data_IF_799003547868
#
_entry.id   IF_799003547868
#
_cell.length_a   1.000
_cell.length_b   1.000
_cell.length_c   1.000
_cell.angle_alpha   90.00
_cell.angle_beta   90.00
_cell.angle_gamma   90.00
#
_symmetry.space_group_name_H-M   'P 1'
#
loop_
_entity.id
_entity.type
_entity.pdbx_description
1 polymer ?
#
# COMPACT_ATOMS: atom_id res chain seq x y z
N UNK A 1 -24.72 -38.85 6.84
CA UNK A 1 -24.22 -38.81 7.67
C UNK A 1 -23.08 -38.42 7.40
N UNK A 2 -22.91 -37.24 7.28
CA UNK A 2 -21.10 -36.67 7.93
C UNK A 2 -21.31 -34.98 7.63
N UNK A 3 -22.66 -34.13 8.44
CA UNK A 3 -22.84 -33.18 8.55
C UNK A 3 -21.53 -32.69 9.99
N UNK A 4 -20.89 -32.45 9.75
CA UNK A 4 -19.69 -31.62 11.05
C UNK A 4 -19.89 -30.30 10.37
N UNK A 5 -20.06 -29.79 11.50
CA UNK A 5 -20.27 -28.22 11.96
C UNK A 5 -18.97 -27.69 11.51
N UNK A 6 -18.46 -26.78 10.36
CA UNK A 6 -18.05 -26.05 10.03
C UNK A 6 -17.79 -25.02 10.81
N UNK A 7 -16.82 -24.85 11.97
CA UNK A 7 -16.99 -23.77 13.60
C UNK A 7 -16.20 -23.10 12.38
N UNK A 8 -17.15 -21.63 12.15
CA UNK A 8 -16.54 -20.46 11.47
C UNK A 8 -15.30 -20.05 12.36
N UNK A 9 -14.26 -19.44 11.44
CA UNK A 9 -13.19 -19.09 12.79
C UNK A 9 -13.81 -17.77 13.62
N UNK A 10 -13.69 -17.41 14.87
CA UNK A 10 -13.75 -16.43 15.85
C UNK A 10 -13.50 -15.05 14.89
N UNK A 11 -14.61 -14.37 15.30
CA UNK A 11 -14.69 -12.75 14.76
C UNK A 11 -13.43 -12.27 15.86
N UNK A 12 -12.71 -11.49 14.89
CA UNK A 12 -11.50 -10.34 15.19
C UNK A 12 -10.65 -11.11 16.13
N UNK A 13 -9.59 -11.32 15.35
CA UNK A 13 -8.05 -11.36 16.00
C UNK A 13 -7.89 -10.04 16.58
N UNK A 14 -7.77 -9.79 17.91
CA UNK A 14 -6.94 -8.59 18.02
C UNK A 14 -5.86 -8.28 18.38
N UNK A 15 -5.17 -7.37 18.04
CA UNK A 15 -3.44 -6.90 17.26
C UNK A 15 -2.87 -7.91 18.74
N UNK A 16 -1.90 -8.81 18.71
CA UNK A 16 -0.64 -9.41 19.57
C UNK A 16 -0.48 -7.88 20.53
N UNK A 17 -0.44 -8.40 22.06
CA UNK A 17 0.08 -7.44 22.80
C UNK A 17 1.30 -7.19 22.01
N UNK A 18 2.41 -5.64 22.59
CA UNK A 18 3.78 -5.55 22.69
C UNK A 18 4.45 -6.28 23.23
N UNK A 19 3.80 -7.21 25.34
CA UNK A 19 4.29 -7.70 25.47
C UNK A 19 5.10 -9.25 25.28
N UNK A 20 3.89 -9.15 24.03
CA UNK A 20 3.95 -11.13 23.65
C UNK A 20 4.94 -10.65 22.37
N UNK A 21 5.05 -9.38 21.69
CA UNK A 21 6.29 -9.60 20.37
C UNK A 21 7.29 -10.02 20.71
N UNK A 22 7.95 -11.15 20.23
CA UNK A 22 9.89 -11.22 20.27
C UNK A 22 11.16 -9.77 19.68
N UNK A 23 9.76 -8.88 19.35
CA UNK A 23 10.92 -8.08 19.07
C UNK A 23 9.30 -6.51 18.30
N UNK A 24 9.76 -5.00 18.39
CA UNK A 24 9.22 -4.33 18.32
C UNK A 24 9.86 -3.31 17.28
N UNK A 25 9.70 -2.87 15.69
CA UNK A 25 9.86 -1.98 15.05
C UNK A 25 8.97 -0.77 15.28
N UNK A 26 9.56 0.19 15.63
CA UNK A 26 8.95 1.94 15.75
C UNK A 26 9.23 2.71 14.64
N UNK A 27 8.02 2.50 14.06
CA UNK A 27 8.30 3.44 13.06
C UNK A 27 7.44 5.13 13.02
N UNK A 28 8.83 5.81 12.28
CA UNK A 28 8.24 7.82 12.85
C UNK A 28 8.21 8.03 12.01
N UNK A 29 6.29 8.28 11.74
CA UNK A 29 6.36 8.74 10.24
C UNK A 29 6.24 10.48 9.93
N UNK A 30 6.75 10.70 11.20
CA UNK A 30 6.89 12.33 10.88
C UNK A 30 8.69 11.98 10.23
N UNK A 31 9.40 11.54 10.58
CA UNK A 31 10.74 11.53 9.71
C UNK A 31 10.01 10.97 8.18
N UNK A 32 9.78 10.18 7.73
CA UNK A 32 9.45 10.14 6.57
C UNK A 32 8.69 11.18 5.81
N UNK A 33 7.45 11.96 6.56
CA UNK A 33 7.04 13.27 5.96
C UNK A 33 7.97 14.52 5.96
N UNK A 34 8.75 14.11 6.58
CA UNK A 34 10.06 15.71 6.59
C UNK A 34 10.75 14.79 5.26
N UNK A 35 11.26 13.64 5.46
CA UNK A 35 11.76 12.98 4.00
C UNK A 35 11.36 13.52 2.51
N UNK A 36 10.36 13.47 2.50
CA UNK A 36 8.96 13.44 1.89
C UNK A 36 9.35 14.85 1.44
N UNK A 37 9.14 16.18 2.44
CA UNK A 37 9.09 17.89 2.19
C UNK A 37 10.92 17.77 1.60
N UNK A 38 11.50 17.19 2.15
CA UNK A 38 12.79 17.92 1.52
C UNK A 38 13.42 17.48 0.08
N UNK A 39 12.52 16.19 -0.43
CA UNK A 39 12.71 16.09 -1.84
C UNK A 39 11.98 16.74 -2.80
N UNK A 40 10.47 17.12 -2.26
CA UNK A 40 9.52 17.89 -2.72
C UNK A 40 10.00 19.02 -3.01
N UNK A 41 10.78 20.19 -2.14
CA UNK A 41 11.69 21.61 -1.78
C UNK A 41 12.92 21.34 -3.03
N UNK A 42 13.19 20.32 -3.19
CA UNK A 42 14.52 19.82 -4.16
C UNK A 42 14.05 19.86 -5.83
N UNK A 43 12.54 19.39 -5.97
CA UNK A 43 11.90 18.97 -6.91
C UNK A 43 11.29 20.25 -7.74
N UNK A 44 10.93 21.09 -6.72
CA UNK A 44 10.03 22.41 -7.32
C UNK A 44 8.66 21.89 -7.82
N UNK A 45 8.26 22.52 -8.55
CA UNK A 45 7.31 21.93 -9.36
C UNK A 45 7.00 20.51 -9.90
N UNK A 46 7.88 19.96 -9.70
CA UNK A 46 8.18 18.30 -10.41
C UNK A 46 7.38 17.27 -9.74
N UNK A 47 6.52 16.39 -9.96
CA UNK A 47 5.75 15.96 -9.19
C UNK A 47 6.82 14.59 -8.33
N UNK A 48 6.33 14.80 -6.53
CA UNK A 48 7.31 13.53 -6.57
C UNK A 48 6.56 12.41 -5.39
N UNK A 49 6.68 11.33 -6.67
CA UNK A 49 6.15 9.88 -6.09
C UNK A 49 6.51 9.23 -4.94
N UNK A 50 5.46 8.34 -4.09
CA UNK A 50 5.73 7.59 -3.28
C UNK A 50 5.14 6.17 -4.14
N UNK A 51 6.67 5.85 -3.81
CA UNK A 51 7.29 4.51 -4.32
C UNK A 51 7.19 3.42 -2.22
N UNK A 52 5.85 2.53 -2.75
CA UNK A 52 5.68 1.53 -1.74
C UNK A 52 5.53 0.36 -1.49
N UNK A 53 6.33 -0.31 -2.30
CA UNK A 53 6.26 -1.94 -2.28
C UNK A 53 6.71 -2.29 -1.40
N UNK A 54 6.61 -3.63 -1.38
CA UNK A 54 6.74 -4.82 0.17
C UNK A 54 6.43 -3.91 1.01
N UNK A 55 5.30 -3.36 0.94
CA UNK A 55 4.32 -3.19 2.47
C UNK A 55 5.31 -2.00 2.32
N UNK A 56 5.59 -1.29 1.98
CA UNK A 56 6.22 0.53 2.55
C UNK A 56 7.78 0.04 2.49
N UNK A 57 8.42 -1.25 2.14
CA UNK A 57 10.15 -1.67 2.45
C UNK A 57 9.84 -2.04 3.99
N UNK A 58 8.69 -2.54 4.36
CA UNK A 58 7.85 -3.07 5.72
C UNK A 58 8.02 -2.65 6.86
N UNK A 59 7.62 -1.43 6.72
CA UNK A 59 7.31 0.00 7.32
C UNK A 59 5.61 0.16 7.19
N UNK A 60 5.10 -0.20 6.18
CA UNK A 60 3.63 -0.03 6.48
C UNK A 60 3.00 0.61 5.47
N UNK A 61 2.49 0.10 4.21
CA UNK A 61 2.26 0.57 3.06
C UNK A 61 1.08 1.49 3.27
N UNK A 62 0.26 1.22 4.40
CA UNK A 62 -1.08 1.73 4.85
C UNK A 62 -0.49 3.23 5.70
N UNK A 63 -0.18 3.16 6.44
CA UNK A 63 0.10 4.62 7.38
C UNK A 63 1.59 4.93 6.62
N UNK A 64 2.29 4.91 5.96
CA UNK A 64 3.43 5.54 4.92
C UNK A 64 2.12 6.25 4.23
N UNK A 65 1.95 5.61 3.26
CA UNK A 65 1.27 6.52 2.45
C UNK A 65 0.38 7.34 2.96
N UNK A 66 -0.70 7.03 3.44
CA UNK A 66 -1.74 7.95 4.06
C UNK A 66 -0.67 9.39 4.71
N UNK A 67 0.08 9.01 5.37
CA UNK A 67 1.16 10.26 5.68
C UNK A 67 1.65 10.82 4.62
N UNK A 68 2.07 10.22 3.63
CA UNK A 68 2.59 10.94 2.61
C UNK A 68 1.32 11.98 1.85
N UNK A 69 -0.01 11.26 1.82
CA UNK A 69 -0.99 12.16 1.21
C UNK A 69 -1.38 12.98 1.36
N UNK A 70 -0.94 13.63 2.77
CA UNK A 70 -1.06 14.56 3.70
C UNK A 70 -0.38 15.63 3.33
N UNK A 71 1.07 14.96 2.76
CA UNK A 71 2.14 16.00 2.29
C UNK A 71 1.87 16.55 0.78
N UNK A 72 0.46 16.18 0.28
CA UNK A 72 -0.01 16.40 -1.10
C UNK A 72 0.84 15.21 -2.24
N UNK A 73 1.12 14.31 -1.17
CA UNK A 73 1.78 13.11 -2.54
C UNK A 73 0.32 12.36 -3.25
N UNK A 74 0.17 12.55 -4.58
CA UNK A 74 -1.02 12.07 -5.37
C UNK A 74 -0.60 11.30 -6.12
N UNK A 75 0.82 10.56 -6.44
CA UNK A 75 1.38 9.61 -6.69
C UNK A 75 2.27 8.32 -6.15
N UNK A 76 1.60 6.99 -6.50
CA UNK A 76 2.03 6.35 -5.76
C UNK A 76 2.04 5.00 -6.79
N UNK A 77 3.49 4.31 -6.28
CA UNK A 77 3.93 2.84 -6.65
C UNK A 77 3.87 1.65 -5.78
N UNK A 78 3.48 0.98 -6.11
CA UNK A 78 3.08 -0.67 -5.53
C UNK A 78 4.28 -1.77 -6.53
N UNK A 79 4.84 -2.83 -6.27
CA UNK A 79 5.51 -3.71 -7.27
C UNK A 79 3.89 -4.68 -7.56
N UNK A 80 2.93 -5.11 -6.77
CA UNK A 80 2.33 -6.08 -7.32
C UNK A 80 0.74 -5.49 -6.98
N UNK A 81 -0.21 -6.44 -7.78
CA UNK A 81 -1.34 -5.58 -7.73
C UNK A 81 -2.11 -6.05 -6.28
N UNK A 82 -2.16 -6.91 -5.57
CA UNK A 82 -2.40 -6.98 -4.41
C UNK A 82 -2.11 -5.80 -3.58
N UNK A 83 -1.01 -5.64 -3.72
CA UNK A 83 -0.54 -3.98 -2.89
C UNK A 83 -0.83 -2.76 -3.10
N UNK A 84 -1.59 -3.07 -4.25
CA UNK A 84 -2.23 -1.53 -5.01
C UNK A 84 -3.41 -1.37 -4.13
N UNK A 85 -4.35 -2.93 -4.22
CA UNK A 85 -5.27 -2.92 -3.91
C UNK A 85 -5.59 -2.47 -2.21
N UNK A 86 -4.86 -2.67 -1.66
CA UNK A 86 -4.39 -2.96 -0.12
C UNK A 86 -4.07 -1.90 0.14
N UNK A 87 -3.14 -0.54 -0.60
CA UNK A 87 -2.82 0.76 -0.54
C UNK A 87 -4.09 1.56 -0.85
N UNK A 88 -4.80 1.25 -1.98
CA UNK A 88 -6.57 1.95 -2.21
C UNK A 88 -7.21 1.62 -1.33
N UNK A 89 -7.38 0.77 -0.21
CA UNK A 89 -8.60 0.45 0.63
C UNK A 89 -7.93 1.97 1.83
N UNK A 90 -6.81 1.57 2.31
CA UNK A 90 -6.04 2.77 3.00
C UNK A 90 -6.19 4.18 2.15
N UNK A 91 -6.12 4.61 1.38
CA UNK A 91 -5.69 5.82 0.84
C UNK A 91 -7.10 6.22 0.22
N UNK A 92 -8.36 5.85 0.06
CA UNK A 92 -9.30 6.04 -0.37
C UNK A 92 -9.67 6.20 -1.85
N UNK A 93 -10.47 6.82 -2.80
CA UNK A 93 -10.38 7.23 -3.88
C UNK A 93 -9.53 8.50 -4.13
N UNK A 94 -8.78 8.99 -5.28
CA UNK A 94 -8.64 10.45 -5.81
C UNK A 94 -6.84 9.61 -6.04
N UNK A 95 -6.02 9.24 -5.50
CA UNK A 95 -4.61 9.33 -5.57
C UNK A 95 -4.30 8.41 -6.76
N UNK A 96 -3.88 8.26 -7.66
CA UNK A 96 -3.44 7.56 -8.46
C UNK A 96 -1.91 6.30 -8.08
N UNK A 97 -2.59 4.82 -8.32
CA UNK A 97 -1.62 4.14 -7.63
C UNK A 97 -1.08 3.26 -9.02
N UNK A 98 0.17 2.87 -9.25
CA UNK A 98 0.57 2.49 -10.18
C UNK A 98 1.47 0.97 -9.83
N UNK A 99 1.46 -0.13 -10.96
CA UNK A 99 1.52 -1.46 -10.18
C UNK A 99 2.81 -1.67 -11.70
N UNK A 100 3.72 -1.73 -10.63
CA UNK A 100 5.49 -1.70 -11.56
C UNK A 100 5.46 -3.16 -12.12
N UNK A 101 4.96 -4.43 -11.70
CA UNK A 101 5.10 -5.45 -12.58
C UNK A 101 4.15 -5.96 -13.63
N UNK A 102 3.05 -4.67 -13.82
CA UNK A 102 1.66 -4.78 -14.75
C UNK A 102 0.88 -5.40 -13.87
N UNK A 103 -0.09 -6.08 -14.09
CA UNK A 103 -1.65 -6.93 -13.83
C UNK A 103 -1.39 -8.17 -13.93
N UNK A 104 -1.66 -9.41 -13.88
CA UNK A 104 -1.52 -10.59 -14.22
C UNK A 104 -3.01 -11.00 -14.93
N UNK A 105 -2.48 -11.83 -15.76
CA UNK A 105 -3.73 -12.61 -16.83
C UNK A 105 -4.42 -12.58 -15.76
N UNK A 106 -5.93 -12.33 -15.59
CA UNK A 106 -7.20 -12.92 -15.58
C UNK A 106 -7.51 -12.18 -13.87
N UNK A 107 -6.45 -11.34 -13.79
CA UNK A 107 -6.89 -10.06 -12.21
C UNK A 107 -7.13 -8.85 -13.14
N UNK A 108 -7.50 -8.36 -14.20
CA UNK A 108 -7.60 -7.07 -14.83
C UNK A 108 -8.82 -6.65 -14.45
N UNK A 109 -9.96 -7.48 -13.89
CA UNK A 109 -11.36 -7.28 -13.27
C UNK A 109 -10.98 -6.35 -11.66
N UNK A 110 -10.21 -7.28 -10.69
CA UNK A 110 -9.92 -6.31 -9.71
C UNK A 110 -8.64 -5.49 -9.86
N UNK A 111 -8.18 -5.27 -10.76
CA UNK A 111 -7.28 -4.00 -10.74
C UNK A 111 -8.07 -2.80 -11.51
N UNK A 112 -9.34 -2.69 -12.28
CA UNK A 112 -10.52 -1.77 -12.55
C UNK A 112 -11.20 -1.73 -11.28
N UNK A 113 -11.71 -2.43 -10.47
CA UNK A 113 -12.64 -2.37 -9.54
C UNK A 113 -11.48 -1.71 -7.81
N UNK A 114 -10.08 -1.72 -8.10
CA UNK A 114 -8.70 -1.09 -7.69
C UNK A 114 -8.89 0.26 -7.63
N UNK A 115 -9.16 0.36 -8.93
CA UNK A 115 -8.60 1.94 -9.33
C UNK A 115 -7.07 2.08 -9.47
N UNK A 116 -6.52 1.03 -9.95
CA UNK A 116 -4.91 0.74 -10.09
C UNK A 116 -4.67 0.91 -12.06
N UNK A 117 -3.72 1.45 -11.91
CA UNK A 117 -2.96 1.92 -13.67
C UNK A 117 -1.81 0.42 -13.27
N UNK A 118 -1.64 -0.08 -14.35
CA UNK A 118 -0.59 -0.80 -15.01
C UNK A 118 0.56 0.15 -15.50
N UNK A 119 1.86 -0.66 -15.33
CA UNK A 119 2.38 0.16 -15.84
C UNK A 119 3.42 -1.29 -16.57
N UNK A 120 2.98 -1.15 -18.41
CA UNK A 120 3.29 -2.02 -19.31
C UNK A 120 4.70 -1.93 -19.36
N UNK A 121 4.91 -3.25 -19.14
CA UNK A 121 7.16 -3.89 -19.26
C UNK A 121 6.93 -4.89 -20.17
N UNK A 122 6.53 -4.89 -21.39
CA UNK A 122 6.24 -5.39 -22.41
C UNK A 122 5.74 -4.73 -23.66
N UNK A 123 5.79 -4.96 -24.70
CA UNK A 123 5.16 -4.69 -26.05
C UNK A 123 4.27 -5.42 -26.06
N UNK A 124 4.53 -6.72 -25.74
CA UNK A 124 3.36 -7.73 -25.90
C UNK A 124 2.54 -7.42 -24.79
#
# INVERSE_FOLDING_TARGET
>A
MNDAPQKSPPEEVTATSEVAAGAILTIDLGAIRENYRRLKARLGDVACAGVLKADGYGVGAGQVGAALLREGCDVFFVALLGEGVALRRSLGPGPAIFVLNGIPPGAETDAVAADVCAVINSPE
#
